data_IF_720138226408
#
_entry.id   IF_720138226408
#
_cell.length_a   1.000
_cell.length_b   1.000
_cell.length_c   1.000
_cell.angle_alpha   90.00
_cell.angle_beta   90.00
_cell.angle_gamma   90.00
#
_symmetry.space_group_name_H-M   'P 1'
#
loop_
_entity.id
_entity.type
_entity.pdbx_description
1 polymer ?
#
# COMPACT_ATOMS: atom_id res chain seq x y z
N UNK A 1 15.04 -33.83 -16.88
CA UNK A 1 16.33 -32.13 -17.08
C UNK A 1 15.91 -31.31 -16.34
N UNK A 2 16.19 -30.99 -15.14
CA UNK A 2 15.54 -29.85 -14.06
C UNK A 2 16.38 -28.62 -14.63
N UNK A 3 16.13 -27.51 -15.15
CA UNK A 3 16.46 -26.33 -14.86
C UNK A 3 16.12 -25.69 -13.85
N UNK A 4 16.67 -25.29 -12.44
CA UNK A 4 16.78 -24.24 -11.17
C UNK A 4 17.02 -23.32 -12.22
N UNK A 5 16.08 -22.10 -12.02
CA UNK A 5 16.99 -20.44 -12.07
C UNK A 5 16.94 -20.33 -11.05
N UNK A 6 18.03 -20.16 -10.13
CA UNK A 6 17.95 -19.97 -8.92
C UNK A 6 18.49 -18.46 -8.93
N UNK A 7 17.45 -16.98 -9.35
CA UNK A 7 17.44 -15.43 -10.01
C UNK A 7 17.61 -15.11 -8.46
N UNK A 8 18.66 -15.19 -7.31
CA UNK A 8 18.99 -14.08 -6.28
C UNK A 8 18.92 -12.78 -7.16
N UNK A 9 18.39 -11.83 -7.58
CA UNK A 9 18.43 -10.23 -7.50
C UNK A 9 18.57 -9.88 -5.92
N UNK A 10 20.17 -9.96 -5.33
CA UNK A 10 20.13 -8.98 -4.36
C UNK A 10 20.83 -7.84 -4.61
N UNK A 11 19.18 -7.27 -5.16
CA UNK A 11 19.24 -5.50 -5.66
C UNK A 11 19.16 -4.84 -3.79
N UNK A 12 20.12 -4.14 -3.89
CA UNK A 12 19.50 -2.97 -2.33
C UNK A 12 18.70 -2.95 -2.60
N UNK A 13 17.48 -2.96 -2.44
CA UNK A 13 15.56 -2.87 -2.44
C UNK A 13 15.84 -1.40 -1.85
N UNK A 14 16.46 -1.18 -0.99
CA UNK A 14 16.15 -0.31 -0.23
C UNK A 14 17.16 1.37 -0.74
N UNK A 15 17.95 1.45 -2.33
CA UNK A 15 18.48 2.77 -2.56
C UNK A 15 17.43 3.52 -2.80
N UNK A 16 15.80 3.22 -3.05
CA UNK A 16 15.37 4.41 -3.79
C UNK A 16 13.87 4.24 -2.70
N UNK A 17 13.69 4.02 -1.74
CA UNK A 17 13.11 3.59 -0.71
C UNK A 17 12.81 4.98 -0.33
N UNK A 18 11.40 5.57 -0.40
CA UNK A 18 11.02 7.11 -0.09
C UNK A 18 10.85 6.64 1.53
N UNK A 19 9.56 5.69 1.88
CA UNK A 19 8.98 5.85 3.14
C UNK A 19 8.84 4.41 3.75
N UNK A 20 9.01 4.07 5.17
CA UNK A 20 8.81 2.52 5.79
C UNK A 20 8.29 2.92 7.08
N UNK A 21 6.87 2.54 7.26
CA UNK A 21 6.18 2.12 8.43
C UNK A 21 6.16 1.09 8.79
N UNK A 22 6.75 0.70 10.06
CA UNK A 22 6.53 -0.50 10.73
C UNK A 22 5.73 -0.59 12.22
N UNK A 23 4.90 0.24 12.53
CA UNK A 23 4.07 0.91 13.67
C UNK A 23 4.97 0.16 14.82
N UNK A 24 5.89 0.02 15.00
CA UNK A 24 6.43 -0.06 16.40
C UNK A 24 6.15 0.84 17.35
N UNK A 25 5.76 2.21 17.11
CA UNK A 25 4.79 2.96 17.95
C UNK A 25 4.04 2.19 19.35
N UNK A 26 3.88 3.04 20.76
CA UNK A 26 3.41 2.26 21.77
C UNK A 26 2.26 3.24 21.93
N UNK A 27 2.24 4.68 21.81
CA UNK A 27 1.21 5.81 22.15
C UNK A 27 1.39 6.42 21.54
N UNK A 28 0.38 7.46 21.27
CA UNK A 28 0.51 8.44 20.01
C UNK A 28 -0.37 8.58 19.26
N UNK A 29 0.13 9.73 18.37
CA UNK A 29 -0.65 9.81 17.49
C UNK A 29 0.45 9.95 16.13
N UNK A 30 1.88 10.06 16.03
CA UNK A 30 2.62 10.38 15.24
C UNK A 30 3.05 8.87 14.87
N UNK A 31 3.10 8.39 13.39
CA UNK A 31 3.71 7.32 12.89
C UNK A 31 5.03 7.00 11.96
N UNK A 32 6.36 6.79 13.08
CA UNK A 32 7.36 7.68 12.32
C UNK A 32 7.65 6.70 11.24
N UNK A 33 8.34 7.61 10.34
CA UNK A 33 8.94 6.96 8.69
C UNK A 33 10.02 6.20 9.14
N UNK A 34 10.52 4.98 9.03
CA UNK A 34 11.81 4.70 9.65
C UNK A 34 13.53 4.82 8.53
N UNK A 35 12.91 5.24 7.70
CA UNK A 35 14.00 5.25 6.50
C UNK A 35 13.84 6.98 6.32
N UNK A 36 13.18 7.38 6.39
CA UNK A 36 12.89 9.33 6.25
C UNK A 36 12.58 10.16 6.88
N UNK A 37 11.81 11.45 6.71
CA UNK A 37 11.36 12.29 7.63
C UNK A 37 10.05 12.69 7.38
N UNK A 38 9.24 11.46 6.78
CA UNK A 38 8.13 11.68 6.10
C UNK A 38 6.85 10.77 6.99
N UNK A 39 6.97 11.67 8.50
CA UNK A 39 6.02 10.77 9.70
C UNK A 39 4.85 11.23 9.35
N UNK A 40 3.90 10.04 9.12
CA UNK A 40 2.34 10.05 9.04
C UNK A 40 1.94 10.55 10.68
N UNK A 41 0.44 11.09 10.72
CA UNK A 41 -0.03 11.27 11.46
C UNK A 41 -1.84 10.75 11.89
N UNK A 42 -1.58 9.71 12.55
CA UNK A 42 -2.92 8.77 13.39
C UNK A 42 -4.03 9.68 13.47
N UNK A 43 -5.48 9.53 12.67
CA UNK A 43 -6.62 10.56 12.93
C UNK A 43 -6.69 10.07 14.35
N UNK A 44 -6.50 8.78 15.12
CA UNK A 44 -7.00 8.91 16.31
C UNK A 44 -5.69 8.08 16.99
N UNK A 45 -5.74 7.91 18.13
CA UNK A 45 -4.26 7.34 18.87
C UNK A 45 -4.08 5.77 19.34
N UNK A 46 -5.65 5.54 19.19
CA UNK A 46 -6.07 4.15 18.96
C UNK A 46 -5.36 3.06 17.82
N UNK A 47 -5.29 3.45 16.59
CA UNK A 47 -4.86 3.04 15.51
C UNK A 47 -3.47 2.56 15.67
N UNK A 48 -2.22 3.30 16.14
CA UNK A 48 -0.87 2.66 16.89
C UNK A 48 -1.09 2.33 18.18
N UNK A 49 -1.95 1.69 18.59
CA UNK A 49 -2.27 0.62 19.99
C UNK A 49 -1.67 -1.08 19.56
N UNK A 50 -1.02 -0.93 20.09
CA UNK A 50 -0.02 -2.48 19.93
C UNK A 50 -0.84 -3.73 19.94
N UNK A 51 -0.95 -4.00 18.13
CA UNK A 51 -1.54 -5.13 17.32
C UNK A 51 -0.69 -5.86 16.75
N UNK A 52 -0.66 -6.98 17.12
CA UNK A 52 0.35 -8.41 16.42
C UNK A 52 0.06 -7.93 14.57
N UNK A 53 1.36 -7.59 14.23
CA UNK A 53 1.64 -7.67 12.80
C UNK A 53 2.30 -8.97 12.10
N UNK A 54 2.29 -8.88 10.53
CA UNK A 54 3.26 -10.14 10.05
C UNK A 54 4.57 -9.56 10.31
N UNK A 55 5.03 -8.87 10.37
CA UNK A 55 6.15 -8.84 11.69
C UNK A 55 6.34 -7.35 12.52
N UNK A 56 6.98 -7.80 13.82
CA UNK A 56 6.34 -6.86 14.43
C UNK A 56 5.27 -6.59 15.15
N UNK A 57 4.64 -5.04 15.02
CA UNK A 57 3.53 -4.78 15.70
C UNK A 57 2.88 -4.35 14.07
N UNK A 58 1.45 -3.73 14.30
CA UNK A 58 0.85 -3.33 13.27
C UNK A 58 -0.31 -2.62 13.39
N UNK A 59 -0.96 -1.51 12.79
CA UNK A 59 -1.81 -0.47 12.78
C UNK A 59 -2.85 -1.35 13.15
N UNK A 60 -4.51 -0.61 13.73
CA UNK A 60 -5.02 -1.43 13.98
C UNK A 60 -6.37 -0.41 13.29
N UNK A 61 -6.76 -0.43 12.61
CA UNK A 61 -7.99 0.31 11.81
C UNK A 61 -9.56 -0.47 11.80
N UNK A 62 -10.15 -0.06 12.64
CA UNK A 62 -11.39 -0.56 13.16
C UNK A 62 -12.40 0.17 12.45
N UNK A 63 -12.37 0.50 11.20
CA UNK A 63 -13.12 0.84 10.07
C UNK A 63 -14.41 1.72 10.09
N UNK A 64 -13.78 2.75 10.25
CA UNK A 64 -14.37 4.12 10.32
C UNK A 64 -14.19 4.99 9.09
N UNK A 65 -14.62 5.82 8.17
CA UNK A 65 -14.47 7.17 7.46
C UNK A 65 -13.48 7.78 8.00
N UNK A 66 -13.22 8.36 9.17
CA UNK A 66 -12.22 8.78 9.68
C UNK A 66 -10.92 8.13 10.00
N UNK A 67 -10.72 7.14 10.02
CA UNK A 67 -10.02 5.90 10.77
C UNK A 67 -8.30 6.06 9.26
N UNK A 68 -7.62 6.94 9.73
CA UNK A 68 -6.25 6.63 8.83
C UNK A 68 -5.32 7.14 9.52
N UNK A 69 -4.21 7.44 8.82
CA UNK A 69 -2.73 7.67 8.66
C UNK A 69 -2.58 8.84 7.96
N UNK A 70 -1.91 10.08 8.10
CA UNK A 70 -2.01 10.94 6.81
C UNK A 70 -0.64 11.99 7.03
N UNK A 71 0.40 11.62 5.88
CA UNK A 71 1.39 12.78 5.68
C UNK A 71 0.99 13.92 4.77
N UNK A 72 0.84 14.87 5.03
CA UNK A 72 1.14 15.96 3.96
C UNK A 72 2.51 16.00 3.46
N UNK A 73 2.67 16.02 2.11
CA UNK A 73 3.37 16.40 1.54
C UNK A 73 3.12 16.20 -0.30
N UNK A 74 4.15 16.25 -0.91
CA UNK A 74 4.17 16.21 -2.49
C UNK A 74 3.97 14.95 -2.91
N UNK A 75 2.76 14.34 -3.66
CA UNK A 75 2.53 13.63 -4.18
C UNK A 75 4.14 12.99 -5.19
N UNK A 76 3.95 11.91 -5.30
CA UNK A 76 5.05 11.09 -6.84
C UNK A 76 4.26 11.02 -7.91
N UNK A 77 4.73 12.08 -8.59
CA UNK A 77 4.30 12.00 -9.89
C UNK A 77 5.13 11.42 -10.99
N UNK A 78 6.39 11.03 -11.16
CA UNK A 78 7.38 10.55 -11.33
C UNK A 78 7.31 8.45 -11.67
N UNK A 79 7.68 8.12 -12.95
CA UNK A 79 7.40 6.63 -12.80
C UNK A 79 8.26 6.40 -13.63
N UNK A 80 9.34 5.26 -12.74
CA UNK A 80 8.28 3.93 -12.21
C UNK A 80 8.09 4.11 -10.77
N UNK A 81 6.70 3.95 -9.85
CA UNK A 81 7.30 3.57 -8.20
C UNK A 81 6.35 2.78 -7.84
N UNK A 82 6.20 2.16 -6.77
CA UNK A 82 5.76 1.04 -6.48
C UNK A 82 4.66 1.92 -4.53
N UNK A 83 3.83 1.20 -4.28
CA UNK A 83 3.88 1.24 -2.53
C UNK A 83 3.23 0.03 -2.57
N UNK A 84 3.41 -0.45 -1.41
CA UNK A 84 2.90 -1.55 -1.06
C UNK A 84 2.86 -1.86 0.33
N UNK A 85 1.45 -2.28 0.54
CA UNK A 85 1.35 -2.68 2.46
C UNK A 85 0.98 -4.24 2.49
N UNK A 86 1.39 -4.54 3.82
CA UNK A 86 0.75 -5.78 4.81
C UNK A 86 -0.68 -5.61 5.05
N UNK A 87 -1.62 -6.23 4.77
CA UNK A 87 -3.02 -6.55 5.42
C UNK A 87 -3.62 -7.35 5.96
N UNK A 88 -4.46 -7.27 6.84
CA UNK A 88 -5.22 -8.28 7.25
C UNK A 88 -6.62 -7.93 7.58
N UNK A 89 -7.67 -8.58 6.99
CA UNK A 89 -9.12 -8.16 7.43
C UNK A 89 -10.28 -9.13 6.73
N UNK A 90 -11.23 -9.15 7.51
CA UNK A 90 -12.23 -9.96 7.21
C UNK A 90 -13.41 -8.91 6.32
N UNK A 91 -13.10 -7.87 6.64
CA UNK A 91 -13.65 -7.09 5.69
C UNK A 91 -13.21 -6.23 4.39
N UNK A 92 -13.89 -6.43 3.10
CA UNK A 92 -12.92 -6.56 2.17
C UNK A 92 -13.25 -4.78 1.55
N UNK A 93 -14.13 -3.78 1.51
CA UNK A 93 -13.93 -2.79 1.39
C UNK A 93 -13.16 -1.35 1.63
N UNK A 94 -11.92 -0.85 0.78
CA UNK A 94 -11.38 0.29 1.68
C UNK A 94 -10.00 0.66 0.60
N UNK A 95 -10.09 1.76 0.48
CA UNK A 95 -8.59 1.93 0.43
C UNK A 95 -7.85 2.06 1.14
N UNK A 96 -7.07 1.42 1.22
CA UNK A 96 -5.24 0.72 1.92
C UNK A 96 -4.96 1.53 1.73
N UNK A 97 -3.92 2.27 0.58
CA UNK A 97 -2.92 3.23 0.66
C UNK A 97 -3.00 4.21 -0.64
N UNK A 98 -3.01 5.17 -0.48
CA UNK A 98 -2.54 5.67 -1.91
C UNK A 98 -1.86 7.39 -1.12
N UNK A 99 -1.37 7.71 -2.53
CA UNK A 99 -1.06 9.25 -2.84
C UNK A 99 -2.02 10.04 -3.28
N UNK A 100 -2.20 11.15 -2.71
CA UNK A 100 -3.66 11.67 -3.40
C UNK A 100 -3.38 12.93 -3.39
N UNK A 101 -3.47 13.75 -4.47
CA UNK A 101 -3.55 15.13 -4.27
C UNK A 101 -4.76 16.24 -3.96
N UNK A 102 -4.69 16.40 -2.52
CA UNK A 102 -5.59 17.12 -1.62
C UNK A 102 -6.20 18.16 -2.12
N UNK A 103 -7.38 18.24 -2.26
CA UNK A 103 -8.42 19.31 -2.96
C UNK A 103 -9.21 19.22 -4.13
N UNK A 104 -8.69 18.05 -5.15
CA UNK A 104 -9.57 18.01 -6.27
C UNK A 104 -9.85 16.63 -6.71
N UNK A 105 -9.00 15.39 -5.95
CA UNK A 105 -8.60 13.89 -6.28
C UNK A 105 -8.25 13.66 -8.15
N UNK A 106 -7.75 15.33 -7.94
CA UNK A 106 -7.40 15.17 -9.86
C UNK A 106 -5.81 14.51 -10.17
N UNK A 107 -5.31 13.95 -9.18
CA UNK A 107 -4.33 13.17 -9.44
C UNK A 107 -4.19 11.85 -7.89
N UNK A 108 -3.93 10.67 -8.50
CA UNK A 108 -3.83 10.10 -7.31
C UNK A 108 -3.25 8.51 -7.98
N UNK A 109 -2.73 7.41 -7.30
CA UNK A 109 -2.22 6.31 -7.16
C UNK A 109 -2.88 5.50 -5.94
N UNK A 110 -3.51 4.66 -6.33
CA UNK A 110 -3.59 3.91 -5.06
C UNK A 110 -3.40 2.34 -4.74
N UNK A 111 -4.02 1.63 -4.04
CA UNK A 111 -4.10 0.14 -4.14
C UNK A 111 -5.26 0.11 -2.58
N UNK A 112 -6.28 -0.68 -3.26
CA UNK A 112 -7.42 -1.08 -2.77
C UNK A 112 -8.00 -2.46 -2.47
N UNK A 113 -8.77 -2.84 -1.85
CA UNK A 113 -9.26 -3.81 -1.17
C UNK A 113 -10.70 -3.70 -1.52
N UNK A 114 -11.40 -4.63 -2.38
CA UNK A 114 -13.21 -4.30 -2.46
C UNK A 114 -13.48 -5.37 -2.22
N UNK A 115 -15.00 -5.44 -1.64
CA UNK A 115 -15.58 -6.48 -0.47
C UNK A 115 -15.54 -8.14 -1.30
N UNK A 116 -14.30 -8.88 -0.80
CA UNK A 116 -13.67 -9.77 -1.03
C UNK A 116 -13.35 -10.15 -1.97
N UNK A 117 -13.12 -9.26 -3.09
CA UNK A 117 -13.63 -9.98 -4.75
C UNK A 117 -12.35 -9.70 -5.60
N UNK A 118 -11.31 -8.33 -4.79
CA UNK A 118 -10.23 -8.57 -5.68
C UNK A 118 -9.17 -7.14 -4.76
N UNK A 119 -8.07 -7.43 -5.43
CA UNK A 119 -6.79 -6.24 -4.85
C UNK A 119 -6.88 -5.19 -6.64
N UNK A 120 -6.50 -4.36 -6.14
CA UNK A 120 -6.72 -3.03 -7.42
C UNK A 120 -5.56 -2.17 -7.07
N UNK A 121 -4.76 -1.89 -7.97
CA UNK A 121 -3.96 -0.94 -8.32
C UNK A 121 -4.25 0.03 -9.19
N UNK A 122 -4.90 1.22 -8.95
CA UNK A 122 -5.67 2.14 -9.56
C UNK A 122 -4.62 3.79 -9.98
N UNK A 123 -5.37 4.50 -10.66
CA UNK A 123 -4.29 5.47 -10.74
C UNK A 123 -4.87 6.57 -12.12
N UNK A 124 -5.04 8.03 -11.39
CA UNK A 124 -5.47 9.16 -12.66
C UNK A 124 -4.33 9.91 -12.36
N UNK A 125 -3.45 10.52 -13.67
CA UNK A 125 -2.65 11.05 -13.24
C UNK A 125 -2.70 12.03 -15.00
N UNK A 126 -2.71 13.26 -14.82
CA UNK A 126 -2.59 13.83 -16.23
C UNK A 126 -3.55 13.93 -17.25
N UNK A 127 -5.60 13.18 -16.69
CA UNK A 127 -5.89 12.87 -17.47
C UNK A 127 -6.22 11.68 -17.98
N UNK A 128 -5.39 10.68 -17.61
CA UNK A 128 -5.72 9.67 -17.80
C UNK A 128 -6.00 8.83 -16.48
N UNK A 129 -6.81 7.93 -16.89
CA UNK A 129 -7.36 6.50 -15.54
C UNK A 129 -7.20 5.43 -15.96
N UNK A 130 -6.86 4.89 -15.05
CA UNK A 130 -6.28 3.37 -15.12
C UNK A 130 -6.56 2.10 -13.55
N UNK A 131 -7.35 1.01 -14.14
CA UNK A 131 -6.37 0.22 -13.19
C UNK A 131 -6.30 -1.30 -13.72
N UNK A 132 -5.16 -1.62 -12.62
CA UNK A 132 -5.11 -3.24 -12.55
C UNK A 132 -6.00 -4.12 -11.48
N UNK A 133 -7.04 -4.85 -11.76
CA UNK A 133 -7.99 -5.06 -11.06
C UNK A 133 -7.39 -7.16 -11.07
N UNK A 134 -7.10 -7.63 -9.71
CA UNK A 134 -6.71 -9.03 -9.99
C UNK A 134 -8.21 -9.71 -9.29
N UNK A 135 -8.92 -10.34 -9.70
CA UNK A 135 -9.89 -10.89 -8.75
C UNK A 135 -9.61 -12.28 -7.66
N UNK A 136 -9.64 -12.06 -6.71
CA UNK A 136 -9.05 -13.23 -5.40
C UNK A 136 -9.77 -12.48 -4.02
N UNK A 137 -10.39 -13.72 -3.03
CA UNK A 137 -10.74 -13.19 -1.80
C UNK A 137 -9.32 -13.56 -1.34
N UNK A 138 -8.85 -12.19 -0.58
CA UNK A 138 -8.09 -11.44 0.34
C UNK A 138 -8.48 -11.40 1.36
N UNK A 139 -9.68 -10.99 1.90
CA UNK A 139 -10.59 -10.19 3.03
C UNK A 139 -10.68 -11.63 4.19
N UNK A 140 -10.01 -12.66 4.07
CA UNK A 140 -9.78 -13.78 4.72
C UNK A 140 -9.62 -14.31 6.06
N UNK A 141 -8.94 -12.77 7.28
CA UNK A 141 -8.48 -13.13 7.93
C UNK A 141 -7.24 -13.49 8.10
N UNK A 142 -6.16 -13.55 6.92
CA UNK A 142 -4.93 -13.64 6.65
C UNK A 142 -3.79 -12.85 6.07
N UNK A 143 -2.87 -12.66 6.73
CA UNK A 143 -2.31 -11.40 5.86
C UNK A 143 -1.84 -11.56 4.60
N UNK A 144 -1.82 -10.68 3.81
CA UNK A 144 -1.66 -10.42 2.62
C UNK A 144 -1.08 -9.17 1.97
N UNK A 145 0.41 -9.27 1.02
CA UNK A 145 0.72 -7.93 0.60
C UNK A 145 0.29 -7.67 -0.42
N UNK A 146 -0.42 -6.79 -0.42
CA UNK A 146 -1.06 -5.87 -1.86
C UNK A 146 -0.05 -5.00 -2.29
N UNK A 147 0.92 -4.94 -3.79
CA UNK A 147 1.61 -4.49 -4.41
C UNK A 147 0.92 -3.64 -5.67
N UNK A 148 0.76 -2.08 -5.63
CA UNK A 148 0.64 -1.81 -6.96
C UNK A 148 2.19 -1.06 -7.70
N UNK A 149 2.22 -1.53 -8.67
CA UNK A 149 3.12 -0.69 -9.87
C UNK A 149 3.11 -0.18 -10.63
N UNK A 150 3.50 0.95 -10.14
CA UNK A 150 3.41 1.72 -11.41
C UNK A 150 4.56 2.23 -12.49
N UNK A 151 4.10 1.83 -13.73
CA UNK A 151 5.22 1.88 -14.30
C UNK A 151 5.08 2.93 -15.51
N UNK A 152 3.87 3.78 -15.86
CA UNK A 152 4.03 4.94 -16.46
C UNK A 152 2.70 5.14 -16.10
N UNK A 153 1.94 6.09 -16.61
CA UNK A 153 0.42 6.73 -16.88
C UNK A 153 -0.30 6.36 -17.20
N UNK A 154 -0.12 5.09 -18.11
CA UNK A 154 -0.88 4.00 -18.63
C UNK A 154 -0.60 2.79 -18.82
N UNK A 155 0.73 2.58 -18.09
CA UNK A 155 0.99 0.96 -17.66
C UNK A 155 0.76 0.79 -15.82
N UNK A 156 -0.05 -0.20 -15.19
CA UNK A 156 0.35 -0.80 -14.08
C UNK A 156 -0.21 -2.04 -14.09
N UNK A 157 0.34 -2.58 -12.68
CA UNK A 157 0.38 -3.98 -12.17
C UNK A 157 -0.22 -3.79 -10.99
N UNK A 158 -0.90 -5.00 -10.53
CA UNK A 158 -1.17 -5.48 -9.43
C UNK A 158 -0.65 -6.58 -8.60
N UNK A 159 -0.04 -6.61 -7.93
CA UNK A 159 1.28 -7.88 -7.27
C UNK A 159 0.27 -8.30 -5.65
N UNK A 160 0.17 -9.51 -5.67
CA UNK A 160 -0.41 -10.13 -4.21
C UNK A 160 0.77 -11.59 -3.95
N UNK A 161 1.13 -10.98 -2.68
CA UNK A 161 1.68 -11.84 -2.02
C UNK A 161 3.33 -12.12 -2.97
N UNK A 162 3.66 -11.28 -3.26
CA UNK A 162 4.98 -10.72 -4.15
C UNK A 162 4.98 -11.37 -5.51
N UNK A 163 3.73 -11.60 -5.85
CA UNK A 163 3.53 -12.28 -7.61
C UNK A 163 2.34 -11.37 -7.97
N UNK A 164 3.21 -10.20 -9.73
CA UNK A 164 2.84 -10.12 -10.33
C UNK A 164 1.32 -10.82 -11.04
N UNK A 165 -0.03 -10.20 -11.42
CA UNK A 165 -1.64 -10.71 -10.99
C UNK A 165 -1.35 -10.36 -12.85
N UNK A 166 -1.62 -9.26 -12.58
CA UNK A 166 -2.17 -8.22 -13.75
C UNK A 166 -1.85 -6.97 -13.88
N UNK A 167 -1.73 -6.41 -15.18
CA UNK A 167 -0.78 -5.38 -15.63
C UNK A 167 -2.21 -4.95 -17.04
N UNK A 168 -2.07 -3.15 -16.55
CA UNK A 168 -3.39 -3.04 -17.62
C UNK A 168 -1.82 -1.70 -18.28
#
# INVERSE_FOLDING_TARGET
MLMLILGSVNANLNTDLEVYYNFDETSGTTLTDSVGSKDGTASAGDILDSSAGILGTSGNFIGTDSDNIIYDGTIVTDYPFTHNAWIKSNNGAGQIMGLINKGANTEYSNILLQASQFAEAQSYFGGSNGKATYSVDIADNAWHMITGLFISDTNRCVAVDGLIRICE
#
